data_IF_320985246213
#
_entry.id   IF_320985246213
#
_cell.length_a   1.000
_cell.length_b   1.000
_cell.length_c   1.000
_cell.angle_alpha   90.00
_cell.angle_beta   90.00
_cell.angle_gamma   90.00
#
_symmetry.space_group_name_H-M   'P 1'
#
loop_
_entity.id
_entity.type
_entity.pdbx_description
1 polymer ?
#
# COMPACT_ATOMS: atom_id res chain seq x y z
N UNK A 1 9.90 -17.21 -1.95
CA UNK A 1 9.10 -15.61 -2.13
C UNK A 1 9.70 -14.49 -2.75
N UNK A 2 9.48 -14.35 -4.20
CA UNK A 2 9.23 -13.00 -4.19
C UNK A 2 8.80 -11.99 -3.76
N UNK A 3 9.45 -10.58 -3.86
CA UNK A 3 8.92 -9.37 -3.09
C UNK A 3 8.79 -8.35 -4.47
N UNK A 4 7.74 -7.97 -5.01
CA UNK A 4 7.94 -6.16 -5.66
C UNK A 4 7.23 -5.10 -4.53
N UNK A 5 8.27 -4.42 -4.48
CA UNK A 5 8.68 -3.08 -4.10
C UNK A 5 8.23 -2.08 -4.04
N UNK A 6 7.56 -1.60 -3.81
CA UNK A 6 7.16 0.53 -4.78
C UNK A 6 7.15 1.14 -3.24
N UNK A 7 7.71 2.44 -3.72
CA UNK A 7 7.48 3.26 -2.43
C UNK A 7 7.85 5.01 -3.19
N UNK A 8 7.29 5.67 -1.91
CA UNK A 8 7.84 6.97 -2.47
C UNK A 8 7.22 7.78 -4.21
N UNK A 9 5.83 7.06 -4.56
CA UNK A 9 5.41 7.35 -5.99
C UNK A 9 5.36 8.45 -6.08
N UNK A 10 4.38 9.19 -4.83
CA UNK A 10 3.82 10.42 -4.90
C UNK A 10 2.64 11.03 -6.19
N UNK A 11 1.69 10.19 -6.37
CA UNK A 11 0.74 9.96 -7.41
C UNK A 11 0.32 11.64 -7.37
N UNK A 12 -0.35 12.19 -6.38
CA UNK A 12 -0.62 13.52 -5.73
C UNK A 12 0.09 14.91 -6.91
N UNK A 13 1.59 14.10 -7.11
CA UNK A 13 2.29 15.08 -8.09
C UNK A 13 3.10 14.60 -9.80
N UNK A 14 2.74 12.71 -9.43
CA UNK A 14 2.93 12.25 -10.68
C UNK A 14 1.37 11.08 -11.07
N UNK A 15 0.20 11.93 -11.21
CA UNK A 15 -1.01 11.07 -11.54
C UNK A 15 -1.16 9.96 -12.71
N UNK A 16 0.01 10.34 -14.01
CA UNK A 16 0.07 9.40 -15.13
C UNK A 16 0.72 8.15 -14.77
N UNK A 17 1.65 8.34 -13.57
CA UNK A 17 2.59 7.11 -13.59
C UNK A 17 1.82 6.11 -13.46
N UNK A 18 2.19 4.75 -14.01
CA UNK A 18 0.85 3.27 -13.96
C UNK A 18 1.93 2.14 -13.52
N UNK A 19 1.31 1.39 -12.37
CA UNK A 19 2.50 0.17 -11.97
C UNK A 19 2.31 -0.79 -12.62
N UNK A 20 3.56 -1.49 -13.26
CA UNK A 20 3.35 -2.79 -13.62
C UNK A 20 3.65 -3.94 -12.89
N UNK A 21 2.89 -5.11 -12.94
CA UNK A 21 3.29 -5.71 -12.07
C UNK A 21 4.27 -6.90 -12.73
N UNK A 22 5.17 -7.14 -11.67
CA UNK A 22 6.62 -7.94 -11.86
C UNK A 22 6.41 -9.24 -12.16
N UNK A 23 7.08 -9.93 -13.45
CA UNK A 23 6.51 -11.49 -13.42
C UNK A 23 7.05 -12.07 -12.45
N UNK A 24 5.82 -13.22 -11.91
CA UNK A 24 6.47 -13.96 -11.09
C UNK A 24 6.86 -13.49 -9.35
N UNK A 25 6.16 -12.23 -9.04
CA UNK A 25 6.36 -11.62 -7.99
C UNK A 25 5.04 -12.84 -7.07
N UNK A 26 5.35 -12.91 -5.93
CA UNK A 26 4.98 -14.02 -5.21
C UNK A 26 3.78 -12.60 -3.90
N UNK A 27 4.62 -11.58 -3.71
CA UNK A 27 3.43 -10.16 -3.67
C UNK A 27 3.88 -8.68 -3.55
N UNK A 28 3.18 -7.62 -3.39
CA UNK A 28 3.42 -6.32 -3.75
C UNK A 28 3.28 -5.84 -2.43
N UNK A 29 4.16 -5.29 -2.03
CA UNK A 29 4.79 -4.32 -0.91
C UNK A 29 4.89 -3.14 -1.54
N UNK A 30 3.72 -2.14 -1.10
CA UNK A 30 3.41 -0.77 -0.64
C UNK A 30 4.32 -0.14 0.34
N UNK A 31 5.63 0.55 0.09
CA UNK A 31 6.31 0.76 1.77
C UNK A 31 6.25 2.38 1.90
N UNK A 32 5.05 3.04 1.42
CA UNK A 32 4.58 4.23 2.21
C UNK A 32 5.03 5.52 0.51
N UNK A 33 4.52 6.58 0.95
CA UNK A 33 4.12 7.65 0.17
C UNK A 33 4.13 7.30 -1.01
N UNK A 34 2.89 6.82 -1.43
CA UNK A 34 1.79 6.10 -2.38
C UNK A 34 0.93 7.84 -3.38
N UNK A 35 0.45 8.27 -2.11
CA UNK A 35 -0.39 8.83 -2.42
C UNK A 35 -1.07 10.50 -1.41
N UNK A 36 -0.95 11.50 -1.73
CA UNK A 36 -1.42 12.31 -0.53
C UNK A 36 -2.72 12.89 -0.87
N UNK A 37 -3.43 13.55 -0.53
CA UNK A 37 -4.10 15.10 -0.31
C UNK A 37 -4.16 16.23 -0.05
N UNK A 38 -2.65 16.57 -0.46
CA UNK A 38 -2.14 17.52 -0.07
C UNK A 38 -2.55 19.28 -1.05
N UNK A 39 -3.09 20.13 -0.37
CA UNK A 39 -3.17 21.04 -1.41
C UNK A 39 -2.61 21.40 -2.73
N UNK A 40 -3.19 21.32 -3.93
CA UNK A 40 -2.85 21.41 -5.33
C UNK A 40 -2.48 19.89 -6.27
N UNK A 41 -3.05 18.76 -4.68
CA UNK A 41 -2.47 17.36 -5.54
C UNK A 41 -3.46 17.37 -7.11
N UNK A 42 -3.23 16.14 -7.62
CA UNK A 42 -4.00 16.03 -9.05
C UNK A 42 -4.76 14.79 -9.26
N UNK A 43 -5.19 13.99 -8.16
CA UNK A 43 -5.66 13.05 -8.02
C UNK A 43 -6.55 13.10 -8.07
N UNK A 44 -7.44 11.69 -9.13
CA UNK A 44 -9.00 12.12 -9.17
C UNK A 44 -9.64 11.05 -8.33
N UNK A 45 -8.95 10.49 -7.59
CA UNK A 45 -9.78 8.90 -6.76
C UNK A 45 -9.78 9.35 -5.20
N UNK A 46 -10.29 8.59 -4.44
CA UNK A 46 -10.96 9.07 -3.20
C UNK A 46 -10.16 7.86 -2.36
N UNK A 47 -8.97 7.06 -2.89
CA UNK A 47 -8.63 5.53 -2.42
C UNK A 47 -7.24 6.08 -2.43
N UNK A 48 -6.38 7.45 -2.56
CA UNK A 48 -5.23 7.57 -1.88
C UNK A 48 -3.99 6.87 -2.89
N UNK A 49 -4.93 6.55 -4.81
CA UNK A 49 -3.95 6.51 -5.35
C UNK A 49 -3.85 4.94 -5.42
N UNK A 50 -4.30 3.96 -4.28
CA UNK A 50 -4.50 2.64 -3.85
C UNK A 50 -5.23 1.76 -4.90
N UNK A 51 -6.51 2.27 -5.61
CA UNK A 51 -6.96 1.64 -6.58
C UNK A 51 -6.48 0.76 -7.25
N UNK A 52 -5.29 1.31 -8.32
CA UNK A 52 -4.53 0.48 -9.11
C UNK A 52 -4.02 -0.67 -8.36
N UNK A 53 -3.45 -0.23 -7.59
CA UNK A 53 -2.99 -1.78 -6.82
C UNK A 53 -3.75 -3.26 -6.08
N UNK A 54 -5.08 -2.80 -6.05
CA UNK A 54 -6.03 -3.35 -5.57
C UNK A 54 -6.39 -5.06 -6.10
N UNK A 55 -5.87 -5.96 -5.24
CA UNK A 55 -6.55 -7.49 -6.09
C UNK A 55 -7.61 -7.44 -6.20
N UNK A 56 -8.54 -6.64 -6.10
CA UNK A 56 -10.20 -6.83 -6.13
C UNK A 56 -10.09 -5.97 -7.19
N UNK A 57 -9.74 -5.30 -7.95
CA UNK A 57 -9.55 -4.79 -9.10
C UNK A 57 -8.70 -4.94 -10.43
N UNK A 58 -7.91 -6.32 -9.95
CA UNK A 58 -7.00 -6.85 -10.78
C UNK A 58 -5.75 -7.10 -10.95
N UNK A 59 -4.91 -5.88 -9.52
CA UNK A 59 -3.61 -6.53 -9.13
C UNK A 59 -3.76 -8.17 -9.31
N UNK A 60 -2.38 -8.62 -9.98
CA UNK A 60 -3.00 -10.12 -9.63
C UNK A 60 -1.99 -10.92 -8.68
N UNK A 61 -1.41 -10.09 -7.26
CA UNK A 61 -0.99 -10.83 -6.45
C UNK A 61 -1.72 -10.13 -5.00
N UNK A 62 -1.64 -10.68 -3.97
CA UNK A 62 -2.18 -10.10 -2.46
C UNK A 62 -1.12 -8.93 -2.57
N UNK A 63 -1.69 -7.76 -1.73
CA UNK A 63 -0.97 -6.18 -1.99
C UNK A 63 -0.94 -6.02 -0.23
N UNK A 64 0.48 -5.63 0.06
CA UNK A 64 0.72 -5.17 1.60
C UNK A 64 0.94 -3.39 1.48
N UNK A 65 0.17 -2.91 2.25
CA UNK A 65 0.68 -1.60 2.22
C UNK A 65 0.83 -1.42 3.78
N UNK A 66 1.62 -0.39 3.84
CA UNK A 66 2.21 0.58 4.67
C UNK A 66 2.18 1.83 4.58
N UNK A 67 1.39 2.59 5.19
CA UNK A 67 1.30 3.93 4.73
C UNK A 67 2.52 4.82 5.13
N UNK A 68 2.82 6.05 4.11
CA UNK A 68 4.38 7.34 4.75
C UNK A 68 4.15 7.91 5.60
N UNK A 69 4.68 8.96 5.44
CA UNK A 69 3.92 9.89 6.61
C UNK A 69 2.97 11.11 5.58
N UNK A 70 3.42 10.97 4.10
CA UNK A 70 2.65 11.99 3.32
C UNK A 70 1.04 11.76 3.06
N UNK A 71 1.25 10.34 3.28
CA UNK A 71 -0.83 10.10 3.17
C UNK A 71 -0.91 10.65 4.59
N UNK A 72 -0.54 11.34 5.35
CA UNK A 72 -1.05 11.72 6.74
C UNK A 72 -1.24 13.56 6.32
N UNK A 73 -0.35 14.01 5.30
CA UNK A 73 -0.63 15.09 5.38
C UNK A 73 -1.82 16.26 5.24
N UNK A 74 -1.61 17.64 5.77
CA UNK A 74 -2.71 18.36 6.10
C UNK A 74 -4.36 17.70 6.18
N UNK A 75 -4.09 16.57 7.09
CA UNK A 75 -5.03 15.90 7.49
C UNK A 75 -5.14 15.29 8.73
N UNK A 76 -6.07 15.35 9.56
CA UNK A 76 -6.39 15.00 10.75
C UNK A 76 -6.00 14.09 10.54
N UNK A 77 -4.78 13.62 11.83
CA UNK A 77 -4.14 12.12 11.79
C UNK A 77 -4.87 11.01 11.74
N UNK A 78 -6.05 11.11 13.27
CA UNK A 78 -6.59 9.92 13.22
C UNK A 78 -7.86 9.78 12.55
N UNK A 79 -7.76 11.10 11.60
CA UNK A 79 -9.34 10.59 11.17
C UNK A 79 -8.62 10.03 9.07
N UNK A 80 -7.46 10.18 9.11
CA UNK A 80 -6.66 9.85 8.02
C UNK A 80 -6.01 8.69 8.14
N UNK A 81 -5.84 7.76 9.33
CA UNK A 81 -5.52 6.79 9.63
C UNK A 81 -6.62 5.63 9.85
N UNK A 82 -7.87 6.15 10.37
CA UNK A 82 -8.96 5.44 9.64
C UNK A 82 -9.71 4.99 8.32
N UNK A 83 -9.64 6.72 7.89
CA UNK A 83 -9.82 6.41 6.43
C UNK A 83 -8.76 5.41 5.32
N UNK A 84 -7.56 5.76 5.99
CA UNK A 84 -6.05 4.97 4.85
C UNK A 84 -6.30 3.14 5.52
N UNK A 85 -7.23 2.77 6.38
CA UNK A 85 -7.45 1.35 6.93
C UNK A 85 -8.49 1.13 6.05
N UNK A 86 -9.33 1.33 6.41
CA UNK A 86 -11.06 1.22 5.29
C UNK A 86 -10.63 1.25 4.27
N UNK A 87 -9.74 1.98 3.23
CA UNK A 87 -9.27 2.32 2.36
C UNK A 87 -9.08 0.45 1.82
N UNK A 88 -8.05 0.34 2.26
CA UNK A 88 -7.54 -0.66 2.26
C UNK A 88 -8.05 -2.15 2.61
N UNK A 89 -9.20 -2.42 3.79
CA UNK A 89 -10.14 -3.11 3.51
C UNK A 89 -11.30 -3.18 2.47
N UNK A 90 -11.90 -1.99 2.02
CA UNK A 90 -12.31 -1.92 0.81
C UNK A 90 -11.18 -2.39 -0.87
N UNK A 91 -10.53 -2.33 -0.54
CA UNK A 91 -9.56 -2.44 -1.77
C UNK A 91 -8.45 -4.06 -1.81
N UNK A 92 -8.88 -4.67 -0.39
CA UNK A 92 -9.04 -6.25 -0.49
C UNK A 92 -7.26 -6.35 -0.50
N UNK A 93 -6.63 -5.29 0.44
CA UNK A 93 -5.41 -4.81 0.84
C UNK A 93 -4.87 -5.14 2.06
N UNK A 94 -3.84 -5.79 2.71
CA UNK A 94 -3.52 -5.87 4.36
C UNK A 94 -2.66 -4.70 4.34
N UNK A 95 -3.34 -3.70 5.51
CA UNK A 95 -3.15 -2.99 6.24
C UNK A 95 -2.11 -3.00 7.46
N UNK A 96 -0.55 -2.77 7.11
CA UNK A 96 0.42 -2.47 7.87
C UNK A 96 0.89 -1.09 8.70
N UNK A 97 -0.15 -0.81 9.60
CA UNK A 97 0.91 0.25 10.83
C UNK A 97 0.09 -0.02 11.65
N UNK A 98 1.33 -0.09 12.73
CA UNK A 98 1.62 -0.69 13.76
C UNK A 98 0.88 -1.52 14.43
N UNK A 99 0.98 -2.41 12.92
CA UNK A 99 0.33 -4.10 13.19
C UNK A 99 1.47 -4.99 12.65
N UNK A 100 1.10 -6.70 12.84
CA UNK A 100 1.82 -7.83 11.58
C UNK A 100 0.99 -8.09 11.12
N UNK A 101 1.33 -9.00 10.28
CA UNK A 101 0.31 -10.03 9.87
C UNK A 101 1.11 -11.25 9.62
N UNK A 102 0.81 -12.51 9.47
CA UNK A 102 1.49 -13.72 9.23
C UNK A 102 0.94 -14.28 8.44
N UNK A 103 2.27 -14.00 7.01
CA UNK A 103 1.93 -14.24 5.85
C UNK A 103 1.85 -15.70 5.37
N UNK A 104 1.44 -16.33 4.30
CA UNK A 104 0.61 -17.36 3.98
C UNK A 104 2.44 -18.23 3.18
N UNK A 105 3.27 -17.22 3.41
CA UNK A 105 4.42 -17.38 2.51
C UNK A 105 5.55 -18.35 3.76
N UNK A 106 6.25 -18.86 3.63
CA UNK A 106 7.82 -19.84 4.08
C UNK A 106 9.13 -19.57 3.66
N UNK A 107 9.75 -19.71 4.79
CA UNK A 107 11.50 -19.34 4.22
C UNK A 107 11.89 -20.62 3.58
N UNK A 108 12.67 -20.82 3.71
CA UNK A 108 13.98 -21.82 2.62
C UNK A 108 13.63 -23.44 3.72
N UNK A 109 13.40 -23.04 4.70
CA UNK A 109 13.24 -23.99 6.06
C UNK A 109 11.21 -24.56 6.22
N UNK A 110 10.62 -24.09 5.61
CA UNK A 110 9.15 -24.21 5.56
C UNK A 110 8.77 -22.60 6.80
N UNK A 111 9.12 -22.27 7.69
CA UNK A 111 8.72 -21.39 8.62
C UNK A 111 8.06 -20.49 8.48
N UNK A 112 6.68 -19.97 8.65
CA UNK A 112 5.78 -19.10 8.48
C UNK A 112 6.71 -17.51 8.50
N UNK A 113 6.35 -16.45 7.42
CA UNK A 113 7.13 -15.35 7.50
C UNK A 113 6.42 -14.69 8.39
N UNK A 114 6.89 -13.75 8.89
CA UNK A 114 6.12 -12.65 9.64
C UNK A 114 6.14 -11.39 9.09
N UNK A 115 5.08 -10.27 8.89
CA UNK A 115 5.98 -9.23 8.34
C UNK A 115 4.81 -8.17 9.50
N UNK A 116 6.31 -6.88 9.06
CA UNK A 116 5.48 -5.55 10.38
C UNK A 116 5.86 -4.48 9.29
N UNK A 117 4.48 -3.74 9.12
CA UNK A 117 4.92 -2.00 9.16
C UNK A 117 4.58 -1.39 10.31
N UNK A 118 5.39 -0.42 9.86
CA UNK A 118 5.57 0.96 10.89
C UNK A 118 5.84 2.34 9.96
N UNK A 119 4.78 3.54 10.44
CA UNK A 119 5.57 4.70 10.03
C UNK A 119 6.07 5.49 11.04
N UNK A 120 7.73 6.41 10.89
CA UNK A 120 8.07 6.79 11.48
C UNK A 120 7.22 8.42 11.83
#
# INVERSE_FOLDING_TARGET
>A
MKIQLLSDLHLETHPHWQATPAPGADVLVLAGDIGSYQSGNQMQDTDFGLRQFSPLHGWPTPVIFVPGNHEYDTLDFDAAHLRLRETCERLGMVWLERASSVSPWTDRRGRPLRIVGTTS
#
